data_IF_204746453518
#
_entry.id   IF_204746453518
#
_cell.length_a   1.000
_cell.length_b   1.000
_cell.length_c   1.000
_cell.angle_alpha   90.00
_cell.angle_beta   90.00
_cell.angle_gamma   90.00
#
_symmetry.space_group_name_H-M   'P 1'
#
loop_
_entity.id
_entity.type
_entity.pdbx_description
1 polymer ?
#
# COMPACT_ATOMS: atom_id res chain seq x y z
N UNK A 1 -1.40 20.61 -9.99
CA UNK A 1 -2.61 19.51 -10.45
C UNK A 1 -3.74 19.39 -9.30
N UNK A 2 -4.50 19.85 -10.18
CA UNK A 2 -5.85 20.06 -9.02
C UNK A 2 -6.81 19.27 -8.99
N UNK A 3 -7.94 19.74 -7.63
CA UNK A 3 -9.57 19.47 -7.75
C UNK A 3 -9.64 18.15 -8.63
N UNK A 4 -9.25 18.32 -9.79
CA UNK A 4 -9.31 17.13 -11.63
C UNK A 4 -8.75 15.98 -10.89
N UNK A 5 -7.84 15.69 -10.07
CA UNK A 5 -7.02 14.41 -9.65
C UNK A 5 -7.55 13.90 -8.83
N UNK A 6 -8.26 14.60 -8.03
CA UNK A 6 -9.11 13.62 -6.64
C UNK A 6 -10.22 13.34 -7.80
N UNK A 7 -11.31 14.22 -7.94
CA UNK A 7 -12.35 13.91 -8.62
C UNK A 7 -12.33 12.61 -9.92
N UNK A 8 -11.09 12.88 -10.70
CA UNK A 8 -10.28 11.75 -11.43
C UNK A 8 -10.27 10.47 -10.94
N UNK A 9 -9.94 10.49 -9.29
CA UNK A 9 -9.59 9.08 -8.84
C UNK A 9 -10.75 8.42 -8.54
N UNK A 10 -11.75 9.36 -7.51
CA UNK A 10 -12.98 9.29 -7.38
C UNK A 10 -13.87 8.55 -8.21
N UNK A 11 -13.83 9.19 -9.32
CA UNK A 11 -14.86 8.91 -10.75
C UNK A 11 -14.26 7.41 -11.76
N UNK A 12 -12.69 7.57 -11.50
CA UNK A 12 -12.33 5.94 -11.77
C UNK A 12 -12.71 4.89 -10.84
N UNK A 13 -12.75 4.99 -9.82
CA UNK A 13 -13.26 4.07 -8.83
C UNK A 13 -14.36 3.84 -8.40
N UNK A 14 -14.98 4.71 -8.56
CA UNK A 14 -16.93 4.85 -8.78
C UNK A 14 -17.03 3.77 -10.29
N UNK A 15 -16.47 4.03 -11.36
CA UNK A 15 -16.32 3.58 -12.76
C UNK A 15 -16.01 1.89 -12.81
N UNK A 16 -14.82 1.66 -11.53
CA UNK A 16 -14.35 0.27 -11.19
C UNK A 16 -15.62 -0.50 -10.64
N UNK A 17 -16.08 0.43 -9.55
CA UNK A 17 -17.22 -0.29 -9.17
C UNK A 17 -18.27 -0.55 -9.53
N UNK A 18 -18.51 0.61 -10.54
CA UNK A 18 -19.99 -0.25 -11.98
C UNK A 18 -19.78 -0.91 -12.88
N UNK A 19 -18.44 -0.68 -13.29
CA UNK A 19 -17.84 -2.07 -14.05
C UNK A 19 -18.16 -3.30 -13.56
N UNK A 20 -17.44 -3.61 -12.10
CA UNK A 20 -17.67 -4.88 -11.41
C UNK A 20 -19.12 -5.11 -11.56
N UNK A 21 -20.08 -4.27 -10.86
CA UNK A 21 -21.45 -4.85 -10.88
C UNK A 21 -22.07 -5.34 -12.19
N UNK A 22 -21.67 -4.57 -13.17
CA UNK A 22 -22.20 -5.06 -14.61
C UNK A 22 -21.88 -6.10 -15.31
N UNK A 23 -20.35 -6.89 -14.34
CA UNK A 23 -19.74 -7.56 -14.93
C UNK A 23 -20.65 -8.75 -14.20
N UNK A 24 -20.97 -8.58 -13.07
CA UNK A 24 -22.06 -9.38 -12.32
C UNK A 24 -23.04 -9.57 -12.68
N UNK A 25 -24.31 -8.67 -13.23
CA UNK A 25 -25.14 -8.60 -13.98
C UNK A 25 -25.41 -9.33 -15.22
N UNK A 26 -24.07 -9.10 -15.98
CA UNK A 26 -23.97 -9.93 -17.37
C UNK A 26 -23.35 -10.93 -17.65
N UNK A 27 -23.20 -11.66 -16.55
CA UNK A 27 -22.36 -13.15 -16.18
C UNK A 27 -20.77 -13.59 -16.48
N UNK A 28 -20.42 -12.40 -16.95
CA UNK A 28 -19.13 -12.49 -17.21
C UNK A 28 -18.08 -12.26 -15.82
N UNK A 29 -18.80 -12.37 -14.74
CA UNK A 29 -18.30 -12.85 -13.32
C UNK A 29 -19.10 -13.43 -12.81
N UNK A 30 -19.15 -14.67 -12.12
CA UNK A 30 -19.77 -15.37 -10.69
C UNK A 30 -20.36 -15.04 -10.58
N UNK A 31 -21.69 -14.89 -10.09
CA UNK A 31 -22.74 -14.03 -9.22
C UNK A 31 -22.43 -14.60 -7.54
N UNK A 32 -22.50 -13.18 -6.74
CA UNK A 32 -22.85 -14.39 -5.50
C UNK A 32 -23.41 -15.77 -5.13
N UNK A 33 -22.40 -16.20 -4.58
CA UNK A 33 -22.34 -17.97 -4.46
C UNK A 33 -23.08 -17.17 -2.98
N UNK A 34 -23.99 -17.05 -2.18
CA UNK A 34 -24.40 -17.04 -0.85
C UNK A 34 -23.54 -18.59 -0.15
N UNK A 35 -22.19 -18.11 0.26
CA UNK A 35 -21.54 -19.12 1.27
C UNK A 35 -22.60 -19.11 2.93
N UNK A 36 -23.38 -19.94 2.90
CA UNK A 36 -23.88 -20.22 4.43
C UNK A 36 -22.87 -20.05 5.17
N UNK A 37 -22.70 -19.34 5.99
CA UNK A 37 -21.76 -20.09 7.18
C UNK A 37 -22.02 -21.53 8.06
N UNK A 38 -21.11 -22.27 7.50
CA UNK A 38 -21.56 -23.39 8.15
C UNK A 38 -21.22 -22.94 9.77
N UNK A 39 -22.38 -23.47 10.69
CA UNK A 39 -22.23 -23.35 11.75
C UNK A 39 -21.05 -24.77 12.42
N UNK A 40 -19.79 -23.91 12.66
CA UNK A 40 -18.75 -24.80 13.26
C UNK A 40 -19.38 -24.49 14.76
N UNK A 41 -19.80 -25.68 15.40
CA UNK A 41 -19.94 -24.96 16.71
C UNK A 41 -18.68 -23.94 17.49
N UNK A 42 -19.28 -23.51 18.56
CA UNK A 42 -17.68 -22.89 19.10
C UNK A 42 -17.14 -23.62 19.98
N UNK A 43 -15.95 -24.17 19.97
CA UNK A 43 -14.91 -24.79 20.17
C UNK A 43 -14.45 -23.58 21.77
N UNK A 44 -14.86 -23.64 23.14
CA UNK A 44 -14.66 -22.33 24.01
C UNK A 44 -13.17 -22.56 23.48
N UNK A 45 -12.29 -22.01 23.57
CA UNK A 45 -10.91 -21.71 24.14
C UNK A 45 -10.61 -22.15 25.89
N UNK A 46 -10.46 -22.93 26.39
CA UNK A 46 -10.08 -23.04 27.57
C UNK A 46 -8.99 -21.81 28.41
N UNK A 47 -9.34 -20.50 28.54
CA UNK A 47 -8.77 -19.59 29.02
C UNK A 47 -8.24 -19.63 30.61
N UNK A 48 -7.75 -20.49 30.83
CA UNK A 48 -7.01 -20.42 32.51
C UNK A 48 -6.79 -18.91 32.87
N UNK A 49 -7.16 -18.77 34.07
CA UNK A 49 -6.76 -17.09 34.46
C UNK A 49 -5.53 -17.27 35.03
N UNK A 50 -4.26 -16.18 34.75
CA UNK A 50 -3.07 -16.17 35.47
C UNK A 50 -3.30 -16.11 36.73
N UNK A 51 -2.28 -17.06 37.19
CA UNK A 51 -1.66 -16.53 38.65
C UNK A 51 -1.58 -15.11 39.62
N UNK A 52 -2.02 -15.44 40.38
CA UNK A 52 -2.39 -14.03 41.47
C UNK A 52 -0.60 -13.85 41.78
N UNK A 53 -0.50 -12.84 40.93
CA UNK A 53 1.22 -12.32 41.14
C UNK A 53 1.38 -11.48 42.92
N UNK A 54 2.16 -12.04 43.42
CA UNK A 54 2.26 -11.80 45.37
C UNK A 54 2.85 -9.74 44.93
N UNK A 55 2.26 -9.32 46.00
CA UNK A 55 2.36 -8.19 46.21
C UNK A 55 4.22 -8.16 46.75
N UNK A 56 4.90 -7.33 46.65
CA UNK A 56 6.51 -6.88 46.65
C UNK A 56 6.13 -5.42 47.33
N UNK A 57 6.89 -4.90 47.98
CA UNK A 57 6.62 -3.43 48.59
C UNK A 57 7.84 -2.51 47.60
N UNK A 58 7.13 -1.54 47.27
CA UNK A 58 7.86 -0.57 46.53
C UNK A 58 8.90 0.23 47.27
N UNK A 59 10.27 0.20 46.31
CA UNK A 59 11.71 0.81 46.88
C UNK A 59 11.92 1.43 45.56
N UNK A 60 12.19 2.51 45.30
CA UNK A 60 12.94 2.97 43.65
C UNK A 60 12.36 3.52 42.80
N UNK A 61 11.94 5.15 42.93
CA UNK A 61 11.24 5.46 41.67
C UNK A 61 11.82 5.17 40.35
N UNK A 62 11.23 4.57 39.30
CA UNK A 62 11.46 3.80 38.37
C UNK A 62 12.30 5.61 37.51
N UNK A 63 13.68 4.98 37.46
CA UNK A 63 14.32 5.59 36.23
C UNK A 63 13.84 5.98 35.25
N UNK A 64 13.03 6.47 34.43
CA UNK A 64 12.39 6.80 33.16
C UNK A 64 13.30 7.01 32.19
N UNK A 65 14.33 6.23 31.98
CA UNK A 65 15.08 5.84 31.14
C UNK A 65 14.37 6.59 29.55
N UNK A 66 14.78 7.75 29.72
CA UNK A 66 13.78 8.29 27.96
C UNK A 66 14.90 8.29 27.06
N UNK A 67 14.41 6.43 26.59
CA UNK A 67 15.25 6.18 24.83
C UNK A 67 14.49 6.97 24.17
N UNK A 68 15.55 7.90 24.07
CA UNK A 68 15.40 8.24 22.49
C UNK A 68 14.89 7.55 21.23
N UNK A 69 14.20 7.69 20.81
CA UNK A 69 13.66 7.37 19.67
C UNK A 69 14.85 6.61 18.32
N UNK A 70 15.37 5.66 18.38
CA UNK A 70 16.53 5.39 17.55
C UNK A 70 16.21 6.37 15.79
N UNK A 71 16.89 6.71 15.45
CA UNK A 71 16.56 7.19 13.87
C UNK A 71 17.23 6.64 13.02
N UNK A 72 16.87 6.58 11.98
CA UNK A 72 17.18 5.50 10.74
C UNK A 72 18.27 6.19 9.76
N UNK A 73 19.84 5.71 9.95
CA UNK A 73 20.90 5.98 9.22
C UNK A 73 20.60 6.76 8.35
N UNK A 74 19.92 5.98 7.56
CA UNK A 74 19.12 6.79 5.99
C UNK A 74 17.66 7.28 6.11
N UNK A 75 18.06 8.47 5.17
CA UNK A 75 16.52 9.54 5.17
C UNK A 75 15.83 8.20 4.53
N UNK A 76 14.18 8.35 4.88
CA UNK A 76 12.98 7.81 4.56
C UNK A 76 12.31 8.02 3.06
N UNK A 77 12.24 7.86 2.13
CA UNK A 77 11.27 8.35 0.96
C UNK A 77 9.68 7.55 0.91
N UNK A 78 9.45 7.84 0.88
CA UNK A 78 7.57 7.94 0.72
C UNK A 78 7.09 7.52 -0.13
N UNK A 79 7.04 6.37 -1.08
CA UNK A 79 6.68 6.32 -2.27
C UNK A 79 4.87 6.14 -2.66
N UNK A 80 4.18 6.73 -3.38
CA UNK A 80 2.90 6.56 -3.50
C UNK A 80 2.38 5.73 -4.53
N UNK A 81 0.94 5.08 -4.60
CA UNK A 81 0.86 4.23 -5.55
C UNK A 81 -0.13 4.80 -6.54
N UNK A 82 -0.88 4.09 -7.45
CA UNK A 82 -1.94 4.63 -8.39
C UNK A 82 -2.90 5.65 -8.27
N UNK A 83 -3.22 6.74 -8.97
CA UNK A 83 -4.02 7.36 -8.31
C UNK A 83 -3.31 8.33 -7.09
N UNK A 84 -2.28 8.12 -6.58
CA UNK A 84 -1.45 8.69 -5.47
C UNK A 84 -1.47 10.27 -5.98
N UNK A 85 -1.43 11.32 -4.76
CA UNK A 85 -1.26 13.05 -5.31
C UNK A 85 -0.48 12.78 -3.56
N UNK A 86 0.21 13.98 -3.75
CA UNK A 86 0.76 14.69 -2.65
C UNK A 86 0.14 15.09 -1.91
N UNK A 87 -0.34 16.10 -2.31
CA UNK A 87 -1.57 16.97 -1.63
C UNK A 87 -2.96 17.76 -2.56
N UNK A 88 -4.05 17.62 -2.34
CA UNK A 88 -4.95 17.85 -2.87
C UNK A 88 -5.73 19.06 -2.21
N UNK A 89 -6.44 20.10 -3.19
CA UNK A 89 -7.02 21.50 -2.19
C UNK A 89 -6.59 22.57 -2.42
N UNK A 90 -7.30 23.65 -2.37
CA UNK A 90 -7.40 25.08 -2.35
C UNK A 90 -7.09 25.31 -0.80
N UNK A 91 -6.24 26.65 -0.98
CA UNK A 91 -5.52 27.07 -0.02
C UNK A 91 -4.97 26.52 1.50
N UNK A 92 -6.27 26.04 2.20
CA UNK A 92 -5.70 25.29 3.65
C UNK A 92 -5.87 23.90 4.43
N UNK A 93 -6.80 23.42 2.99
CA UNK A 93 -6.91 21.84 3.14
C UNK A 93 -6.19 21.42 2.22
N UNK A 94 -4.58 20.65 2.09
CA UNK A 94 -4.51 19.88 1.11
C UNK A 94 -4.27 18.52 1.76
N UNK A 95 -5.02 17.52 1.47
CA UNK A 95 -5.29 16.10 2.00
C UNK A 95 -3.95 15.33 1.51
N UNK A 96 -2.79 15.16 2.31
CA UNK A 96 -1.80 14.25 1.90
C UNK A 96 -2.31 12.73 1.62
N UNK A 97 -1.42 12.26 1.12
CA UNK A 97 -1.21 10.65 0.48
C UNK A 97 -1.12 9.90 1.67
N UNK A 98 0.05 10.10 2.12
CA UNK A 98 0.16 9.36 3.46
C UNK A 98 -0.08 10.35 5.03
N UNK A 99 -1.46 10.60 5.06
CA UNK A 99 -1.87 11.21 6.18
C UNK A 99 -1.29 10.92 7.48
N UNK A 100 -0.69 12.22 7.59
CA UNK A 100 0.06 12.12 9.31
C UNK A 100 1.48 11.40 9.16
N UNK A 101 1.49 10.54 8.35
CA UNK A 101 2.61 9.44 8.57
C UNK A 101 4.15 10.46 8.49
N UNK A 102 4.39 11.53 7.67
CA UNK A 102 5.70 12.52 7.04
C UNK A 102 5.24 13.07 8.65
N UNK A 103 4.57 13.54 9.03
CA UNK A 103 4.86 14.63 10.42
C UNK A 103 5.09 13.54 11.67
N UNK A 104 4.57 12.45 11.66
CA UNK A 104 4.77 11.65 12.87
C UNK A 104 6.61 11.35 12.94
N UNK A 105 6.93 10.97 11.45
CA UNK A 105 8.27 10.36 11.75
C UNK A 105 9.43 11.45 11.80
N UNK A 106 8.82 12.62 11.39
CA UNK A 106 9.72 13.97 11.37
C UNK A 106 9.73 14.55 12.78
N UNK A 107 8.14 14.13 13.41
CA UNK A 107 8.63 14.68 14.89
C UNK A 107 9.15 13.76 15.71
N UNK A 108 9.38 12.50 15.40
CA UNK A 108 10.74 11.72 16.15
C UNK A 108 12.12 11.68 15.40
N UNK A 109 12.28 12.54 14.72
CA UNK A 109 13.70 12.89 14.57
C UNK A 109 13.82 12.03 12.71
N UNK A 110 13.37 11.32 12.34
CA UNK A 110 13.35 11.48 10.64
C UNK A 110 13.50 12.30 9.94
N UNK A 111 14.66 11.93 8.97
CA UNK A 111 14.53 12.70 7.73
C UNK A 111 13.44 12.31 6.65
N UNK A 112 12.45 12.98 5.88
CA UNK A 112 11.59 11.97 5.54
C UNK A 112 11.29 12.96 4.04
N UNK A 113 11.38 12.01 2.72
CA UNK A 113 10.65 12.51 1.69
C UNK A 113 9.45 11.74 1.10
N UNK A 114 8.79 12.96 0.73
CA UNK A 114 7.16 12.52 0.08
C UNK A 114 7.68 12.09 -1.59
N UNK A 115 8.11 11.60 -2.23
CA UNK A 115 8.36 10.99 -3.64
C UNK A 115 6.55 11.75 -3.92
N UNK A 116 6.84 12.51 -5.53
CA UNK A 116 6.16 12.56 -6.44
C UNK A 116 5.56 12.47 -8.24
N UNK A 117 5.29 11.43 -8.37
CA UNK A 117 5.22 10.49 -9.42
C UNK A 117 3.85 10.88 -10.30
N UNK A 118 3.99 10.73 -11.24
CA UNK A 118 2.64 11.05 -12.20
C UNK A 118 1.40 10.00 -11.79
N UNK A 119 0.12 10.15 -11.18
CA UNK A 119 -0.88 9.07 -10.53
C UNK A 119 -1.10 8.15 -10.97
N UNK A 120 -0.98 8.31 -13.02
CA UNK A 120 -1.85 6.89 -14.14
C UNK A 120 -0.61 6.63 -14.62
N UNK A 121 0.19 7.25 -15.06
CA UNK A 121 1.62 6.91 -15.19
C UNK A 121 1.46 5.10 -15.62
N UNK A 122 2.34 4.98 -16.13
CA UNK A 122 3.25 3.08 -16.20
C UNK A 122 4.52 3.20 -15.45
N UNK A 123 4.69 2.19 -14.94
CA UNK A 123 5.80 2.23 -14.21
C UNK A 123 7.30 2.04 -14.53
N UNK A 124 7.51 2.36 -15.74
CA UNK A 124 8.62 2.54 -15.77
C UNK A 124 8.94 4.25 -16.33
N UNK A 125 7.71 5.24 -16.31
CA UNK A 125 7.64 7.00 -16.20
C UNK A 125 7.80 7.09 -14.74
N UNK A 126 6.94 6.61 -14.07
CA UNK A 126 6.98 6.86 -12.48
C UNK A 126 8.65 6.39 -11.67
N UNK A 127 8.77 5.04 -12.14
CA UNK A 127 10.21 4.62 -11.64
C UNK A 127 11.31 5.97 -11.90
N UNK A 128 11.36 6.53 -13.46
CA UNK A 128 12.11 7.64 -13.69
C UNK A 128 11.65 8.78 -13.00
N UNK A 129 10.51 9.43 -12.54
CA UNK A 129 10.24 9.91 -11.93
C UNK A 129 11.20 10.09 -10.47
N UNK A 130 10.48 9.00 -9.71
CA UNK A 130 10.88 8.43 -8.45
C UNK A 130 12.62 8.66 -8.34
N UNK A 131 13.89 7.73 -9.15
CA UNK A 131 14.80 8.01 -9.62
C UNK A 131 15.28 9.75 -9.53
N UNK A 132 14.58 10.24 -10.41
CA UNK A 132 14.98 11.79 -10.21
C UNK A 132 14.93 12.64 -9.05
N UNK A 133 14.07 12.18 -8.26
CA UNK A 133 13.83 12.88 -6.91
C UNK A 133 14.69 12.18 -5.87
N UNK A 134 15.43 11.20 -5.54
CA UNK A 134 15.87 10.75 -4.97
C UNK A 134 17.25 10.56 -5.06
N UNK A 135 17.68 11.29 -6.39
CA UNK A 135 19.06 12.11 -7.03
C UNK A 135 19.26 13.05 -6.28
N UNK A 136 17.95 14.33 -6.76
CA UNK A 136 18.00 15.60 -5.96
C UNK A 136 17.97 15.38 -4.69
N UNK A 137 17.54 14.60 -3.95
CA UNK A 137 17.68 14.70 -2.78
C UNK A 137 18.76 14.19 -2.03
N UNK A 138 19.84 14.33 -2.87
CA UNK A 138 21.51 14.48 -2.76
C UNK A 138 21.96 13.44 -1.43
N UNK A 139 20.67 12.48 -0.50
CA UNK A 139 21.15 11.29 0.02
C UNK A 139 22.26 10.44 -0.31
N UNK A 140 23.11 9.68 0.32
CA UNK A 140 24.35 9.21 -0.47
C UNK A 140 23.26 7.19 -0.69
N UNK A 141 22.46 7.27 0.62
CA UNK A 141 21.27 6.06 0.44
C UNK A 141 19.90 6.55 1.40
N UNK A 142 19.09 5.75 0.80
CA UNK A 142 17.46 6.24 1.49
C UNK A 142 17.24 5.05 1.39
N UNK A 143 16.09 4.34 2.55
CA UNK A 143 14.77 3.93 3.02
C UNK A 143 13.86 3.86 2.28
N UNK A 144 13.36 3.08 1.16
CA UNK A 144 12.07 3.63 0.44
C UNK A 144 10.98 2.80 1.67
N UNK A 145 9.73 3.42 1.67
CA UNK A 145 8.65 2.43 2.16
C UNK A 145 7.79 3.10 1.29
N UNK A 146 7.11 2.28 0.77
CA UNK A 146 6.53 2.21 -0.94
C UNK A 146 4.70 1.87 -0.24
N UNK A 147 3.80 2.10 -0.96
CA UNK A 147 2.54 1.93 -0.97
C UNK A 147 1.84 1.61 -2.38
N UNK A 148 1.31 0.61 -2.40
CA UNK A 148 0.88 -0.30 -3.58
C UNK A 148 1.40 0.30 -4.80
N UNK A 149 1.24 0.50 -5.84
CA UNK A 149 2.25 0.87 -7.00
C UNK A 149 3.71 1.53 -6.77
N UNK A 150 3.72 2.25 -5.78
CA UNK A 150 4.90 2.49 -5.62
C UNK A 150 6.44 1.59 -5.10
N UNK A 151 5.68 0.48 -4.93
CA UNK A 151 6.57 -0.46 -4.71
C UNK A 151 7.52 -1.41 -5.89
N UNK A 152 6.49 -1.30 -6.99
CA UNK A 152 7.08 -1.95 -8.20
C UNK A 152 7.97 -0.54 -8.90
N UNK A 153 7.40 1.11 -8.66
CA UNK A 153 8.19 1.82 -9.36
C UNK A 153 9.63 1.75 -8.67
N UNK A 154 9.57 1.45 -6.95
CA UNK A 154 10.43 1.31 -6.47
C UNK A 154 11.85 0.28 -7.06
N UNK A 155 11.28 -1.16 -7.01
CA UNK A 155 12.02 -2.20 -7.42
C UNK A 155 12.25 -1.98 -9.29
N UNK A 156 11.32 -1.15 -10.13
CA UNK A 156 12.13 -1.01 -11.39
C UNK A 156 13.03 0.10 -11.47
N UNK A 157 12.95 0.97 -10.52
CA UNK A 157 14.65 2.03 -10.80
C UNK A 157 15.26 1.18 -9.60
N UNK A 158 15.61 0.58 -8.81
CA UNK A 158 16.54 -0.36 -8.31
C UNK A 158 17.21 -1.36 -9.39
N UNK A 159 16.28 -1.99 -10.22
CA UNK A 159 16.94 -2.74 -10.97
C UNK A 159 17.84 -2.11 -12.78
N UNK A 160 16.60 -1.48 -13.08
CA UNK A 160 16.63 -0.83 -13.99
C UNK A 160 17.48 0.62 -14.47
N UNK A 161 17.59 1.07 -13.09
CA UNK A 161 17.51 2.70 -13.31
C UNK A 161 18.78 3.19 -12.33
N UNK A 162 19.34 2.18 -11.71
CA UNK A 162 20.88 2.66 -11.33
C UNK A 162 20.46 2.93 -9.55
N UNK A 163 19.56 2.21 -9.09
CA UNK A 163 19.10 3.14 -7.91
C UNK A 163 19.74 1.80 -6.77
N UNK A 164 20.61 0.39 -7.16
CA UNK A 164 21.04 -0.35 -6.15
C UNK A 164 21.52 0.57 -5.16
N UNK A 165 22.43 1.24 -5.78
CA UNK A 165 23.69 1.39 -4.65
C UNK A 165 23.43 2.30 -4.33
N UNK A 166 21.94 3.09 -4.38
CA UNK A 166 21.42 4.17 -3.70
C UNK A 166 20.31 3.97 -2.87
N UNK A 167 19.81 2.78 -2.42
CA UNK A 167 18.76 2.32 -1.95
C UNK A 167 19.63 0.98 -0.74
N UNK A 168 18.90 1.52 0.80
CA UNK A 168 19.29 0.96 1.39
C UNK A 168 18.50 -0.61 1.85
N UNK A 169 16.80 -0.14 1.68
CA UNK A 169 15.91 -1.07 2.05
C UNK A 169 14.39 -0.47 1.81
N UNK A 170 13.70 -1.45 0.57
CA UNK A 170 12.86 -1.22 0.62
C UNK A 170 11.64 -2.50 0.89
N UNK A 171 10.80 -1.65 1.30
CA UNK A 171 9.73 -2.33 2.51
C UNK A 171 8.18 -1.84 1.75
N UNK A 172 7.33 -2.66 1.33
CA UNK A 172 6.30 -2.39 0.56
C UNK A 172 4.64 -2.87 1.39
N UNK A 173 3.98 -2.31 1.38
CA UNK A 173 2.79 -1.89 1.78
C UNK A 173 1.79 -2.30 1.26
N UNK A 174 0.85 -3.67 0.80
CA UNK A 174 -0.30 -3.52 0.06
C UNK A 174 0.38 -3.66 -1.64
N UNK A 175 1.43 -3.66 -1.86
CA UNK A 175 1.68 -3.76 -3.40
C UNK A 175 1.78 -4.73 -3.87
N UNK A 176 0.99 -4.64 -5.40
CA UNK A 176 0.49 -5.96 -6.46
C UNK A 176 1.88 -6.56 -7.03
N UNK A 177 2.67 -7.27 -6.14
CA UNK A 177 4.04 -7.79 -6.48
C UNK A 177 3.51 -9.18 -8.09
N UNK A 178 2.14 -9.43 -7.52
CA UNK A 178 2.16 -10.34 -8.60
C UNK A 178 0.53 -10.07 -9.27
N UNK A 179 0.40 -8.45 -9.43
CA UNK A 179 -0.74 -8.01 -9.40
C UNK A 179 -2.17 -8.44 -9.43
N UNK A 180 -3.18 -7.79 -9.65
CA UNK A 180 -4.65 -8.13 -9.07
C UNK A 180 -5.47 -8.30 -10.23
N UNK A 181 -6.36 -9.58 -9.83
CA UNK A 181 -7.64 -9.55 -11.05
C UNK A 181 -8.88 -8.24 -10.97
N UNK A 182 -8.10 -7.99 -10.23
CA UNK A 182 -9.34 -6.41 -10.66
C UNK A 182 -8.89 -5.76 -11.59
N UNK A 183 -7.45 -5.48 -11.87
CA UNK A 183 -6.69 -5.31 -13.06
C UNK A 183 -7.98 -5.90 -14.27
N UNK A 184 -7.51 -7.02 -14.28
CA UNK A 184 -7.46 -8.23 -15.49
C UNK A 184 -9.01 -7.65 -15.61
N UNK A 185 -9.74 -7.80 -14.59
CA UNK A 185 -11.37 -7.74 -14.84
C UNK A 185 -11.75 -6.31 -15.55
N UNK A 186 -11.08 -5.45 -14.84
CA UNK A 186 -11.46 -3.73 -15.60
C UNK A 186 -10.65 -4.01 -17.13
N UNK A 187 -9.64 -4.19 -17.35
CA UNK A 187 -9.67 -4.53 -19.04
C UNK A 187 -10.64 -5.74 -19.43
N UNK A 188 -10.95 -6.46 -19.35
CA UNK A 188 -11.76 -7.29 -19.82
C UNK A 188 -13.18 -7.10 -20.59
N UNK A 189 -13.98 -6.06 -19.42
CA UNK A 189 -14.80 -5.84 -19.89
C UNK A 189 -15.41 -4.86 -21.55
N UNK A 190 -13.93 -4.72 -22.02
CA UNK A 190 -14.76 -4.27 -23.05
C UNK A 190 -14.45 -2.68 -23.44
N UNK A 191 -15.07 -2.08 -22.27
CA UNK A 191 -15.33 -0.44 -22.29
C UNK A 191 -13.87 0.16 -22.41
N UNK A 192 -12.90 -0.49 -22.17
CA UNK A 192 -11.47 0.30 -22.04
C UNK A 192 -11.17 1.34 -22.94
N UNK A 193 -11.55 1.34 -24.49
CA UNK A 193 -11.33 2.16 -25.31
C UNK A 193 -12.07 3.48 -25.11
N UNK A 194 -13.50 3.19 -24.33
CA UNK A 194 -14.20 4.31 -23.68
C UNK A 194 -13.39 5.05 -22.29
N UNK A 195 -13.35 3.89 -21.61
CA UNK A 195 -12.40 4.37 -20.31
C UNK A 195 -11.26 5.16 -20.68
N UNK A 196 -10.28 4.59 -21.66
CA UNK A 196 -9.42 5.26 -22.65
C UNK A 196 -9.70 6.61 -23.15
N UNK A 197 -10.35 6.95 -23.54
CA UNK A 197 -10.76 8.30 -24.13
C UNK A 197 -11.28 9.14 -23.27
N UNK A 198 -11.84 8.37 -21.94
CA UNK A 198 -12.21 9.77 -20.98
C UNK A 198 -11.88 9.90 -20.17
N UNK A 199 -10.59 9.18 -19.90
CA UNK A 199 -9.21 9.29 -18.69
C UNK A 199 -8.40 9.95 -19.78
N UNK A 200 -8.00 10.31 -20.99
CA UNK A 200 -7.04 10.87 -21.66
C UNK A 200 -8.21 12.28 -21.97
N UNK A 201 -9.27 12.68 -21.94
CA UNK A 201 -9.53 13.90 -21.56
C UNK A 201 -9.73 14.53 -20.44
N UNK A 202 -9.09 13.99 -19.63
CA UNK A 202 -8.54 14.55 -18.14
C UNK A 202 -7.28 14.72 -18.15
N UNK A 203 -6.48 14.59 -19.34
CA UNK A 203 -5.09 13.97 -19.38
C UNK A 203 -4.42 13.04 -18.60
N UNK A 204 -5.05 11.92 -18.19
CA UNK A 204 -4.70 11.09 -17.66
C UNK A 204 -4.40 9.62 -18.58
N UNK A 205 -3.64 8.76 -18.47
CA UNK A 205 -3.32 7.43 -19.15
C UNK A 205 -4.01 5.99 -18.51
N UNK A 206 -4.02 4.85 -18.85
CA UNK A 206 -4.45 3.63 -18.41
C UNK A 206 -3.28 2.78 -17.92
N UNK A 207 -1.85 2.98 -18.44
CA UNK A 207 -0.87 2.51 -18.80
C UNK A 207 -0.76 2.09 -17.51
N UNK A 208 -0.67 2.94 -16.22
CA UNK A 208 -0.26 1.84 -15.08
C UNK A 208 -1.22 0.95 -14.66
N UNK A 209 -2.75 1.13 -14.90
CA UNK A 209 -3.65 -0.15 -14.88
C UNK A 209 -3.05 -1.18 -15.71
N UNK A 210 -2.60 -0.77 -16.83
CA UNK A 210 -2.24 -2.05 -17.81
C UNK A 210 -1.43 -3.18 -16.88
N UNK A 211 -0.28 -2.17 -16.32
CA UNK A 211 0.89 -2.62 -15.17
C UNK A 211 0.68 -3.40 -14.56
N UNK A 212 -0.60 -3.19 -13.91
CA UNK A 212 -0.73 -4.04 -12.83
C UNK A 212 -1.58 -5.24 -12.95
N UNK A 213 -2.16 -5.33 -14.28
CA UNK A 213 -2.51 -7.05 -14.78
C UNK A 213 -1.48 -8.36 -14.01
N UNK A 214 -2.52 -9.51 -14.07
CA UNK A 214 -1.47 -10.70 -13.52
C UNK A 214 -0.57 -10.84 -14.55
N UNK A 215 -0.68 -10.56 -15.94
CA UNK A 215 -0.13 -11.36 -17.15
C UNK A 215 1.36 -10.27 -17.40
N UNK A 216 1.13 -8.83 -16.96
CA UNK A 216 2.33 -7.78 -17.21
C UNK A 216 2.86 -7.99 -15.84
N UNK A 217 2.28 -8.40 -14.80
CA UNK A 217 3.53 -8.47 -13.61
C UNK A 217 4.17 -9.65 -13.38
N UNK A 218 3.64 -11.17 -14.10
CA UNK A 218 4.35 -12.39 -14.24
C UNK A 218 6.51 -11.73 -15.22
N UNK A 219 5.38 -10.81 -16.38
CA UNK A 219 6.84 -10.39 -17.01
C UNK A 219 7.95 -9.71 -16.57
N UNK A 220 7.17 -8.41 -15.81
CA UNK A 220 7.80 -8.11 -14.75
C UNK A 220 8.40 -8.64 -13.70
N UNK A 221 8.22 -9.45 -12.70
CA UNK A 221 8.94 -10.15 -12.01
C UNK A 221 10.13 -10.97 -13.10
N UNK A 222 9.69 -11.60 -13.84
CA UNK A 222 10.95 -12.46 -14.55
C UNK A 222 12.15 -11.16 -15.29
N UNK A 223 11.70 -10.16 -15.31
CA UNK A 223 12.42 -9.45 -15.85
C UNK A 223 13.21 -7.97 -14.73
N UNK A 224 12.60 -7.82 -13.66
CA UNK A 224 13.00 -6.72 -12.37
C UNK A 224 13.67 -8.02 -11.30
N UNK A 225 14.49 -8.14 -11.36
CA UNK A 225 15.32 -8.80 -10.27
C UNK A 225 15.50 -8.12 -8.91
N UNK A 226 16.21 -9.00 -8.10
CA UNK A 226 16.30 -8.11 -6.73
C UNK A 226 17.44 -7.74 -6.89
N UNK A 227 18.39 -6.57 -6.16
CA UNK A 227 19.51 -5.94 -6.35
C UNK A 227 20.34 -6.66 -4.64
N UNK A 228 21.53 -7.20 -4.79
CA UNK A 228 21.85 -7.89 -3.57
C UNK A 228 22.19 -7.26 -2.61
N UNK A 229 22.43 -6.02 -2.81
CA UNK A 229 22.87 -5.17 -1.51
C UNK A 229 21.68 -4.14 -1.01
N UNK A 230 20.35 -4.65 -1.53
CA UNK A 230 19.28 -3.89 -1.47
C UNK A 230 18.29 -5.03 -0.15
N UNK A 231 17.70 -4.61 0.87
CA UNK A 231 17.09 -5.36 2.09
C UNK A 231 15.64 -5.40 1.17
N UNK A 232 14.68 -6.06 0.79
CA UNK A 232 13.56 -6.61 0.52
C UNK A 232 12.73 -6.74 1.52
N UNK A 233 11.10 -5.56 1.89
CA UNK A 233 10.43 -6.16 3.03
C UNK A 233 9.30 -6.13 2.65
N UNK A 234 8.02 -7.05 2.96
CA UNK A 234 6.49 -5.99 2.47
C UNK A 234 6.00 -6.85 3.80
N UNK A 235 5.02 -6.07 4.03
CA UNK A 235 3.75 -5.89 5.01
C UNK A 235 2.82 -6.03 4.28
N UNK A 236 1.59 -7.19 4.67
CA UNK A 236 0.39 -7.72 4.21
C UNK A 236 -1.00 -7.23 4.31
N UNK A 237 -1.40 -6.10 3.89
CA UNK A 237 -2.51 -5.57 4.19
C UNK A 237 -3.09 -6.74 3.78
N UNK A 238 -4.57 -6.99 4.71
CA UNK A 238 -5.83 -7.93 4.23
C UNK A 238 -7.38 -6.89 5.19
N UNK A 239 -8.20 -7.01 4.61
CA UNK A 239 -9.73 -6.20 5.33
C UNK A 239 -10.46 -7.46 5.69
N UNK A 240 -10.91 -7.56 7.10
CA UNK A 240 -11.86 -8.14 7.77
C UNK A 240 -13.05 -7.33 8.01
N UNK A 241 -14.06 -7.09 7.35
CA UNK A 241 -15.19 -7.08 7.38
C UNK A 241 -15.91 -7.13 8.32
N UNK A 242 -15.85 -8.50 8.84
CA UNK A 242 -16.47 -8.96 10.44
C UNK A 242 -16.07 -7.97 11.45
N UNK A 243 -14.60 -7.86 11.46
CA UNK A 243 -13.91 -6.89 12.57
C UNK A 243 -13.56 -5.45 12.37
N UNK A 244 -13.86 -4.84 11.37
CA UNK A 244 -13.81 -3.84 10.33
C UNK A 244 -14.55 -3.01 9.44
N UNK A 245 -15.06 -2.11 9.00
CA UNK A 245 -16.44 -1.65 8.13
C UNK A 245 -14.81 -1.56 6.64
N UNK A 246 -14.79 -2.11 5.66
CA UNK A 246 -13.89 -1.57 4.49
C UNK A 246 -14.59 -0.41 3.88
N UNK A 247 -13.56 0.76 3.51
CA UNK A 247 -13.86 1.49 2.83
C UNK A 247 -15.30 1.46 2.15
N UNK A 248 -15.90 2.03 1.76
CA UNK A 248 -17.11 2.07 1.13
C UNK A 248 -17.26 1.82 -0.64
N UNK A 249 -16.18 2.29 -0.69
CA UNK A 249 -15.63 2.71 -2.24
C UNK A 249 -14.42 1.48 -2.70
N UNK A 250 -14.47 1.05 -1.84
CA UNK A 250 -13.63 -0.39 -1.82
C UNK A 250 -14.12 -2.22 -1.52
N UNK A 251 -15.87 -1.58 -1.36
CA UNK A 251 -16.11 -3.21 -1.15
C UNK A 251 -16.44 -3.29 -2.50
N UNK A 252 -17.05 -2.77 -3.43
CA UNK A 252 -16.88 -4.00 -4.69
C UNK A 252 -15.90 -4.93 -4.97
N UNK A 253 -14.65 -4.16 -5.12
CA UNK A 253 -13.46 -4.34 -4.58
C UNK A 253 -13.11 -5.52 -4.38
N UNK A 254 -13.42 -5.82 -2.88
CA UNK A 254 -13.43 -6.69 -1.95
C UNK A 254 -13.91 -8.05 -2.26
N UNK A 255 -15.11 -7.77 -2.53
CA UNK A 255 -16.06 -8.66 -2.64
C UNK A 255 -15.76 -9.49 -3.77
N UNK A 256 -15.18 -8.92 -4.94
CA UNK A 256 -14.77 -9.68 -6.02
C UNK A 256 -13.77 -10.46 -5.96
N UNK A 257 -12.56 -9.99 -5.07
CA UNK A 257 -10.98 -10.93 -5.13
C UNK A 257 -11.12 -11.43 -3.45
N UNK A 258 -12.35 -11.45 -3.01
CA UNK A 258 -13.02 -12.40 -1.72
C UNK A 258 -13.54 -13.79 -2.46
N UNK A 259 -14.00 -13.57 -3.23
CA UNK A 259 -14.12 -14.47 -4.37
C UNK A 259 -13.95 -15.55 -5.25
N UNK A 260 -13.00 -14.62 -5.86
CA UNK A 260 -12.03 -14.96 -7.00
C UNK A 260 -10.58 -16.18 -6.55
N UNK A 261 -10.08 -15.12 -5.31
CA UNK A 261 -8.38 -15.60 -4.16
C UNK A 261 -8.65 -15.68 -2.91
N UNK A 262 -9.60 -15.20 -2.64
CA UNK A 262 -9.78 -14.83 -1.03
C UNK A 262 -9.16 -13.61 -0.22
N UNK A 263 -8.15 -13.50 0.22
CA UNK A 263 -7.97 -12.64 1.47
C UNK A 263 -7.31 -11.25 0.86
N UNK A 264 -7.61 -9.99 0.52
CA UNK A 264 -7.38 -9.51 -0.21
C UNK A 264 -7.82 -8.00 0.83
N UNK A 265 -6.98 -6.44 0.35
CA UNK A 265 -7.31 -5.07 1.34
C UNK A 265 -8.41 -4.67 0.49
N UNK A 266 -9.31 -5.08 -0.64
CA UNK A 266 -10.14 -4.67 -1.12
C UNK A 266 -9.57 -4.14 -3.17
N UNK A 267 -8.58 -4.21 -3.30
CA UNK A 267 -7.36 -3.91 -4.43
C UNK A 267 -7.00 -4.90 -4.55
N UNK A 268 -5.98 -5.17 -3.76
CA UNK A 268 -4.62 -6.16 -4.06
C UNK A 268 -5.20 -7.92 -2.98
N UNK A 269 -4.82 -8.49 -3.72
CA UNK A 269 -4.63 -10.08 -2.78
C UNK A 269 -3.94 -10.16 -2.06
N UNK A 270 -4.03 -10.84 -0.65
CA UNK A 270 -3.15 -10.66 -0.06
C UNK A 270 -1.74 -11.28 -0.09
N UNK A 271 -1.79 -12.27 -0.97
CA UNK A 271 -0.59 -13.16 -2.27
C UNK A 271 -0.08 -12.37 -2.95
N UNK A 272 -0.57 -11.52 -3.38
CA UNK A 272 0.43 -10.96 -4.21
C UNK A 272 1.19 -9.60 -3.72
N UNK A 273 0.55 -9.30 -2.29
CA UNK A 273 1.58 -8.23 -2.05
C UNK A 273 2.80 -8.68 -1.24
N UNK A 274 2.82 -10.34 -1.04
CA UNK A 274 4.04 -10.94 -0.63
C UNK A 274 5.42 -10.49 -1.29
N UNK A 275 6.41 -9.87 -0.69
CA UNK A 275 7.82 -10.22 -1.62
C UNK A 275 9.04 -9.38 -0.26
N UNK A 276 10.36 -10.31 -0.78
CA UNK A 276 11.21 -10.70 0.29
C UNK A 276 10.58 -10.74 1.96
N UNK A 277 11.23 -10.54 2.58
CA UNK A 277 11.03 -11.05 4.15
C UNK A 277 9.71 -10.41 4.26
N UNK A 278 8.82 -11.28 5.03
CA UNK A 278 7.05 -10.90 5.31
C UNK A 278 7.50 -10.53 7.15
N UNK A 279 7.32 -8.79 7.12
CA UNK A 279 7.31 -8.00 8.41
C UNK A 279 5.78 -8.50 9.07
N UNK A 280 4.92 -7.91 8.57
CA UNK A 280 3.41 -8.38 9.56
C UNK A 280 2.63 -8.26 8.38
N UNK A 281 1.23 -8.74 8.95
CA UNK A 281 0.08 -8.90 8.70
C UNK A 281 -0.70 -7.91 9.16
N UNK A 282 -1.38 -7.02 8.62
CA UNK A 282 -2.45 -5.61 9.44
C UNK A 282 -4.15 -5.95 8.88
N UNK A 283 -4.70 -5.99 9.72
CA UNK A 283 -5.99 -5.90 9.34
C UNK A 283 -6.81 -4.48 8.89
N UNK A 284 -6.51 -4.52 7.67
CA UNK A 284 -6.79 -2.46 7.06
C UNK A 284 -6.74 -2.83 5.90
N UNK A 285 -7.74 -2.12 5.12
CA UNK A 285 -8.26 -2.05 3.81
C UNK A 285 -7.08 -1.25 2.75
N UNK A 286 -7.38 -0.97 1.36
CA UNK A 286 -5.90 -0.43 1.06
C UNK A 286 -5.91 0.91 1.26
N UNK A 287 -7.12 1.92 1.81
CA UNK A 287 -6.64 2.94 2.03
C UNK A 287 -6.08 3.41 3.48
N UNK A 288 -6.70 2.71 4.04
CA UNK A 288 -6.56 1.88 5.89
C UNK A 288 -5.10 2.62 5.90
N UNK A 289 -4.38 1.45 4.84
CA UNK A 289 -2.94 1.18 5.27
C UNK A 289 -1.86 2.67 4.96
N UNK A 290 -2.64 3.94 4.69
CA UNK A 290 -2.14 4.96 4.89
C UNK A 290 -2.56 6.40 5.19
N UNK A 291 -3.78 5.71 6.06
CA UNK A 291 -4.47 6.66 7.27
C UNK A 291 -5.34 7.08 6.46
N UNK A 292 -6.57 6.74 5.72
CA UNK A 292 -7.62 7.50 5.13
C UNK A 292 -8.94 6.66 6.02
N UNK A 293 -8.75 5.64 6.61
CA UNK A 293 -9.72 4.84 7.46
C UNK A 293 -9.11 5.60 9.34
N UNK A 294 -10.32 5.28 9.51
CA UNK A 294 -10.09 6.04 11.20
C UNK A 294 -10.35 4.21 12.09
N UNK A 295 -10.29 3.61 12.21
CA UNK A 295 -9.99 2.15 12.43
C UNK A 295 -8.37 1.31 12.29
N UNK A 296 -7.80 1.84 12.05
CA UNK A 296 -6.66 1.50 11.05
C UNK A 296 -5.85 2.97 12.23
N UNK A 297 -4.38 2.37 12.51
CA UNK A 297 -3.63 3.53 13.34
C UNK A 297 -2.12 3.34 11.98
N UNK A 298 -2.62 3.65 11.20
CA UNK A 298 -1.30 3.84 9.70
C UNK A 298 0.53 4.71 10.13
N UNK A 299 0.07 5.71 11.20
CA UNK A 299 0.54 6.17 11.87
C UNK A 299 1.94 5.58 12.80
N UNK A 300 1.44 4.61 13.33
CA UNK A 300 1.70 3.69 14.67
C UNK A 300 2.90 2.61 13.14
N UNK A 301 1.76 1.43 12.37
CA UNK A 301 2.81 1.29 11.67
C UNK A 301 3.64 1.69 10.37
N UNK A 302 4.13 2.96 10.31
CA UNK A 302 5.31 3.65 9.55
C UNK A 302 6.22 4.02 11.01
N UNK A 303 5.86 4.31 12.00
CA UNK A 303 6.49 4.39 13.25
C UNK A 303 7.33 2.99 13.13
N UNK A 304 6.27 2.04 13.66
CA UNK A 304 6.95 0.31 13.46
C UNK A 304 7.85 0.42 12.67
N UNK A 305 7.93 0.54 11.64
CA UNK A 305 8.58 0.17 10.56
C UNK A 305 9.79 0.89 10.39
N UNK A 306 9.97 2.08 10.81
CA UNK A 306 11.51 3.29 10.90
C UNK A 306 12.02 2.67 12.24
N UNK A 307 11.29 2.13 13.04
CA UNK A 307 12.15 1.38 14.13
C UNK A 307 13.25 0.71 14.16
N UNK A 308 12.27 -0.73 13.32
CA UNK A 308 12.58 -1.76 12.26
C UNK A 308 14.29 -1.41 11.89
N UNK A 309 13.55 -0.70 10.81
CA UNK A 309 15.14 0.19 10.11
C UNK A 309 16.32 0.54 10.96
N UNK A 310 15.93 1.61 11.85
CA UNK A 310 17.15 1.92 12.61
C UNK A 310 17.84 0.80 13.84
N UNK A 311 16.83 -0.33 14.14
CA UNK A 311 17.26 -1.50 14.80
C UNK A 311 18.05 -2.04 13.71
N UNK A 312 18.03 -2.09 12.56
CA UNK A 312 18.87 -2.61 11.32
C UNK A 312 20.28 -2.24 11.18
N UNK A 313 20.33 -0.64 11.77
CA UNK A 313 21.15 0.12 11.49
C UNK A 313 21.13 0.77 9.79
N UNK A 314 19.61 0.81 9.27
CA UNK A 314 19.55 0.94 7.95
C UNK A 314 19.28 2.60 8.22
#
# INVERSE_FOLDING_TARGET
MTEKALLLGVLVLALIALLLVVAVRKGYLPGPRLVRPQRGEPGEPNLEPPAAVGKTPASGAPLVVLHRPRTTRHPIVLAHGYFGFHAIGVARLRPEYFRGVRQVLEALGHTVHVARVSPTAGIPVRAAQLRGQIERFGAERVNIIAHSMGGLDARYAITHLGLGSRVASLTTIGTPHQGTPLADCVLAVGELRRLRRMLASFGADVDGLYDLTTAQMREFNRLVVDAPDVMYASVIGAARPQLWPVNPLLVPGHAYLSRVIGDNDGIVPAESQSWGERLDDVFADHWAQIGWHRTFDAKKLYVSLAERLADRGL
#
